data_IF_582272320124
#
_entry.id   IF_582272320124
#
_cell.length_a   1.000
_cell.length_b   1.000
_cell.length_c   1.000
_cell.angle_alpha   90.00
_cell.angle_beta   90.00
_cell.angle_gamma   90.00
#
_symmetry.space_group_name_H-M   'P 1'
#
loop_
_entity.id
_entity.type
_entity.pdbx_description
1 polymer ?
#
# COMPACT_ATOMS: atom_id res chain seq x y z
N UNK A 1 4.75 1.73 1.99
CA UNK A 1 4.32 3.15 1.25
C UNK A 1 3.56 3.02 -0.11
N UNK A 2 2.89 3.88 -0.73
CA UNK A 2 2.07 3.61 -1.79
C UNK A 2 2.58 3.56 -3.28
N UNK A 3 4.15 3.98 -3.13
CA UNK A 3 5.04 3.65 -4.10
C UNK A 3 5.99 3.01 -3.80
N UNK A 4 6.18 1.91 -4.57
CA UNK A 4 6.91 0.78 -4.23
C UNK A 4 8.79 1.31 -4.95
N UNK A 5 9.26 2.44 -5.04
CA UNK A 5 10.22 2.44 -5.07
C UNK A 5 10.75 4.51 -4.69
N UNK A 6 11.74 4.82 -4.05
CA UNK A 6 11.59 5.70 -3.66
C UNK A 6 11.73 7.39 -4.47
N UNK A 7 12.05 6.83 -5.50
CA UNK A 7 11.57 7.94 -6.86
C UNK A 7 10.46 8.17 -6.74
N UNK A 8 9.24 6.72 -7.24
CA UNK A 8 7.92 7.26 -7.17
C UNK A 8 7.22 7.62 -6.12
N UNK A 9 7.87 7.65 -4.66
CA UNK A 9 7.30 8.56 -3.87
C UNK A 9 7.80 9.64 -3.89
N UNK A 10 8.92 10.12 -4.59
CA UNK A 10 9.35 11.36 -4.46
C UNK A 10 8.60 12.49 -5.72
N UNK A 11 8.57 11.63 -6.62
CA UNK A 11 7.55 12.24 -7.90
C UNK A 11 6.16 12.12 -7.49
N UNK A 12 5.35 11.39 -6.70
CA UNK A 12 4.01 11.51 -6.15
C UNK A 12 4.09 12.44 -5.94
N UNK A 13 5.04 12.77 -4.59
CA UNK A 13 4.95 13.97 -3.54
C UNK A 13 4.99 15.84 -4.24
N UNK A 14 5.95 15.59 -5.31
CA UNK A 14 6.02 16.34 -5.93
C UNK A 14 5.21 16.62 -7.19
N UNK A 15 5.11 15.95 -7.29
CA UNK A 15 3.35 16.42 -8.27
C UNK A 15 2.11 16.70 -7.61
N UNK A 16 1.99 15.77 -5.95
CA UNK A 16 0.95 16.72 -5.32
C UNK A 16 1.36 17.58 -4.98
N UNK A 17 2.24 18.47 -4.17
CA UNK A 17 2.55 19.73 -3.97
C UNK A 17 2.33 20.88 -5.39
N UNK A 18 2.51 20.30 -6.63
CA UNK A 18 2.30 21.18 -7.88
C UNK A 18 1.00 21.10 -8.03
N UNK A 19 -0.09 20.06 -7.89
CA UNK A 19 -1.35 20.02 -7.91
C UNK A 19 -2.12 21.07 -6.81
N UNK A 20 -1.62 20.79 -5.39
CA UNK A 20 -1.96 21.75 -3.98
C UNK A 20 -1.64 23.15 -5.12
N UNK A 21 -0.50 23.44 -4.74
CA UNK A 21 -0.21 24.87 -5.09
C UNK A 21 -0.92 25.53 -6.45
N UNK A 22 -1.32 24.48 -7.31
CA UNK A 22 -2.31 25.61 -8.68
C UNK A 22 -3.72 25.41 -8.13
N UNK A 23 -3.81 24.70 -7.39
CA UNK A 23 -5.22 24.68 -6.54
C UNK A 23 -5.24 25.29 -5.41
N UNK A 24 -4.71 25.99 -4.75
CA UNK A 24 -4.88 26.88 -3.72
C UNK A 24 -5.97 27.66 -3.99
N UNK A 25 -5.94 28.28 -4.87
CA UNK A 25 -7.62 29.27 -4.70
C UNK A 25 -8.37 28.41 -4.26
N UNK A 26 -8.70 27.71 -4.55
CA UNK A 26 -10.10 26.17 -5.09
C UNK A 26 -10.23 25.83 -3.53
N UNK A 27 -9.07 25.97 -2.35
CA UNK A 27 -9.36 25.40 -1.09
C UNK A 27 -10.37 26.01 -0.24
N UNK A 28 -10.89 25.11 0.18
CA UNK A 28 -12.12 25.37 1.39
C UNK A 28 -11.58 24.98 2.49
N UNK A 29 -11.60 26.41 3.35
CA UNK A 29 -10.83 26.43 4.87
C UNK A 29 -12.01 25.64 5.56
N UNK A 30 -13.07 25.24 5.26
CA UNK A 30 -14.11 24.52 6.33
C UNK A 30 -13.26 22.95 6.40
N UNK A 31 -12.66 22.61 5.67
CA UNK A 31 -11.75 21.06 5.76
C UNK A 31 -10.70 21.61 5.95
N UNK A 32 -9.89 20.19 6.60
CA UNK A 32 -8.49 20.55 6.93
C UNK A 32 -7.59 20.76 6.02
N UNK A 33 -6.50 21.44 5.62
CA UNK A 33 -5.68 21.30 4.98
C UNK A 33 -4.80 20.39 4.21
N UNK A 34 -4.60 19.59 5.27
CA UNK A 34 -4.15 18.29 5.49
C UNK A 34 -5.02 17.15 4.62
N UNK A 35 -6.32 17.46 4.87
CA UNK A 35 -7.30 16.48 4.51
C UNK A 35 -7.40 16.48 2.95
N UNK A 36 -7.06 18.14 2.45
CA UNK A 36 -7.06 18.54 1.39
C UNK A 36 -6.06 17.55 0.46
N UNK A 37 -4.77 17.90 0.82
CA UNK A 37 -3.76 18.11 0.05
C UNK A 37 -3.60 16.31 0.38
N UNK A 38 -3.97 15.93 1.08
CA UNK A 38 -3.79 13.90 1.16
C UNK A 38 -4.84 13.61 0.38
N UNK A 39 -5.88 14.05 -0.06
CA UNK A 39 -6.49 13.64 -0.89
C UNK A 39 -5.90 13.85 -2.30
N UNK A 40 -5.32 15.53 -2.99
CA UNK A 40 -4.56 15.06 -3.88
C UNK A 40 -4.22 14.13 -4.16
N UNK A 41 -2.78 13.63 -3.15
CA UNK A 41 -2.04 12.55 -3.35
C UNK A 41 -2.91 11.13 -3.45
N UNK A 42 -3.92 10.93 -2.64
CA UNK A 42 -4.81 9.59 -2.94
C UNK A 42 -4.79 9.21 -3.88
N UNK A 43 -5.89 10.37 -4.62
CA UNK A 43 -6.06 10.35 -6.18
C UNK A 43 -5.16 10.19 -7.32
N UNK A 44 -3.65 11.12 -7.05
CA UNK A 44 -3.03 10.50 -7.64
C UNK A 44 -2.18 9.64 -8.02
N UNK A 45 -1.98 9.09 -6.49
CA UNK A 45 -1.63 7.51 -6.14
C UNK A 45 -2.25 6.59 -7.33
N UNK A 46 -3.59 6.34 -7.29
CA UNK A 46 -4.76 5.64 -7.16
C UNK A 46 -4.98 5.60 -8.75
N UNK A 47 -4.31 6.80 -9.42
CA UNK A 47 -4.38 7.01 -11.00
C UNK A 47 -3.26 6.03 -11.38
N UNK A 48 -2.15 6.68 -10.72
CA UNK A 48 -0.81 6.15 -11.10
C UNK A 48 -1.10 4.34 -11.19
N UNK A 49 -1.34 4.01 -9.96
CA UNK A 49 -1.81 2.44 -10.09
C UNK A 49 -2.79 1.97 -10.60
N UNK A 50 -3.91 2.84 -11.29
CA UNK A 50 -4.55 2.13 -12.58
C UNK A 50 -4.16 1.93 -13.20
N UNK A 51 -2.99 3.22 -13.66
CA UNK A 51 -2.39 2.97 -15.22
C UNK A 51 -1.18 2.01 -15.35
N UNK A 52 -0.80 1.38 -14.54
CA UNK A 52 0.38 0.62 -14.11
C UNK A 52 -0.55 -0.69 -14.53
N UNK A 53 -1.58 -1.02 -13.93
CA UNK A 53 -1.88 -1.89 -13.87
C UNK A 53 -2.67 -2.26 -15.31
N UNK A 54 -2.89 -1.29 -16.19
CA UNK A 54 -3.40 -1.27 -17.29
C UNK A 54 -2.78 -1.29 -18.14
N UNK A 55 -1.05 -1.24 -17.87
CA UNK A 55 0.01 -1.03 -18.94
C UNK A 55 0.63 -2.67 -18.59
N UNK A 56 0.64 -3.52 -17.71
CA UNK A 56 0.75 -4.61 -17.21
C UNK A 56 0.14 -5.55 -17.75
N UNK A 57 -1.83 -5.42 -18.10
CA UNK A 57 -2.62 -6.04 -18.49
C UNK A 57 -2.44 -5.90 -20.35
N UNK A 58 -1.85 -4.88 -20.70
CA UNK A 58 -0.92 -4.61 -22.37
C UNK A 58 -0.35 -5.00 -22.24
N UNK A 59 0.60 -5.76 -21.31
CA UNK A 59 2.43 -6.37 -21.23
C UNK A 59 2.30 -7.44 -20.64
N UNK A 60 1.87 -8.89 -21.27
CA UNK A 60 1.89 -10.06 -21.16
C UNK A 60 3.20 -10.43 -21.00
N UNK A 61 4.61 -9.66 -21.61
CA UNK A 61 5.93 -10.46 -21.25
C UNK A 61 6.48 -9.64 -20.34
N UNK A 62 7.50 -10.13 -19.71
CA UNK A 62 8.99 -9.70 -19.16
C UNK A 62 9.24 -9.39 -17.63
N UNK A 63 9.55 -10.75 -16.99
CA UNK A 63 10.77 -11.17 -15.99
C UNK A 63 10.93 -10.01 -14.82
N UNK A 64 11.00 -10.40 -13.98
CA UNK A 64 11.51 -9.68 -12.38
C UNK A 64 12.86 -8.39 -12.78
N UNK A 65 12.84 -7.83 -11.92
CA UNK A 65 14.17 -7.26 -11.44
C UNK A 65 14.35 -7.07 -9.93
N UNK A 66 15.24 -7.70 -9.31
CA UNK A 66 15.77 -8.08 -8.34
C UNK A 66 16.99 -6.37 -7.97
N UNK A 67 16.62 -5.55 -7.44
CA UNK A 67 17.53 -4.63 -6.98
C UNK A 67 18.15 -4.80 -5.55
N UNK A 68 19.57 -4.58 -5.34
CA UNK A 68 20.61 -4.84 -4.11
C UNK A 68 20.12 -3.57 -2.85
N UNK A 69 20.47 -3.95 -1.90
CA UNK A 69 20.20 -3.24 -0.48
C UNK A 69 21.38 -2.43 -0.16
N UNK A 70 21.31 -1.26 0.29
CA UNK A 70 22.41 -0.38 0.76
C UNK A 70 22.25 -0.44 2.37
N UNK A 71 22.41 -0.93 3.61
CA UNK A 71 22.28 -1.40 4.36
C UNK A 71 22.76 -0.61 5.73
N UNK A 72 21.96 -0.67 6.98
CA UNK A 72 22.54 -1.29 8.28
C UNK A 72 22.38 -2.11 8.88
N UNK A 73 23.19 -3.37 9.06
CA UNK A 73 23.22 -4.45 9.95
C UNK A 73 22.53 -5.40 9.88
N UNK A 74 22.97 -6.89 9.68
CA UNK A 74 22.41 -7.64 8.50
C UNK A 74 21.06 -8.64 8.82
N UNK A 75 20.84 -8.56 10.30
CA UNK A 75 20.04 -9.52 11.03
C UNK A 75 18.77 -8.90 11.85
N UNK A 76 18.85 -7.89 12.15
CA UNK A 76 17.97 -6.84 12.41
C UNK A 76 16.65 -6.23 11.42
N UNK A 77 17.68 -6.04 10.98
CA UNK A 77 17.29 -4.76 9.64
C UNK A 77 16.52 -5.91 8.25
N UNK A 78 17.26 -7.18 8.35
CA UNK A 78 16.89 -7.89 6.96
C UNK A 78 15.24 -8.07 7.83
N UNK A 79 15.30 -8.78 9.26
CA UNK A 79 13.43 -8.75 9.69
C UNK A 79 13.01 -7.68 9.35
N UNK A 80 13.09 -6.29 10.40
CA UNK A 80 12.32 -5.90 9.90
C UNK A 80 11.81 -5.42 8.30
N UNK A 81 12.67 -5.42 7.64
CA UNK A 81 12.77 -4.98 5.82
C UNK A 81 11.83 -6.36 5.41
N UNK A 82 11.40 -7.34 5.93
CA UNK A 82 11.38 -8.82 5.84
C UNK A 82 9.89 -8.23 5.92
N UNK A 83 9.60 -8.34 7.18
CA UNK A 83 8.10 -7.73 7.80
C UNK A 83 7.55 -7.05 6.37
N UNK A 84 8.23 -5.99 6.71
CA UNK A 84 7.58 -4.48 5.67
C UNK A 84 7.53 -5.22 4.30
N UNK A 85 8.31 -5.82 3.98
CA UNK A 85 8.20 -6.06 2.34
C UNK A 85 6.85 -7.51 2.46
N UNK A 86 6.64 -7.79 3.05
CA UNK A 86 5.07 -8.98 3.80
C UNK A 86 3.70 -8.04 3.34
N UNK A 87 3.71 -7.37 4.48
CA UNK A 87 3.24 -6.36 4.75
C UNK A 87 2.94 -5.50 3.20
N UNK A 88 3.74 -5.01 2.57
CA UNK A 88 4.00 -4.43 1.31
C UNK A 88 3.23 -5.29 0.45
N UNK A 89 3.92 -6.74 0.30
CA UNK A 89 2.84 -7.65 -0.62
C UNK A 89 1.47 -8.16 -0.75
N UNK A 90 1.31 -8.10 0.76
CA UNK A 90 -0.31 -8.38 0.96
C UNK A 90 -0.84 -7.44 0.02
N UNK A 91 -0.36 -6.02 0.79
CA UNK A 91 -1.42 -4.62 0.24
C UNK A 91 -1.24 -4.87 -1.38
N UNK A 92 -0.54 -5.09 -2.01
CA UNK A 92 -0.52 -5.55 -3.35
C UNK A 92 -1.73 -5.97 -4.03
N UNK A 93 -2.20 -7.17 -3.35
CA UNK A 93 -3.60 -7.79 -3.71
C UNK A 93 -4.52 -7.29 -3.34
N UNK A 94 -4.94 -5.69 -2.66
CA UNK A 94 -5.85 -5.28 -2.65
C UNK A 94 -6.22 -4.14 -3.75
N UNK A 95 -7.46 -3.64 -4.01
CA UNK A 95 -7.61 -2.57 -5.14
C UNK A 95 -6.87 -1.56 -4.41
N UNK A 96 -6.59 -0.11 -5.97
CA UNK A 96 -6.04 0.95 -5.42
C UNK A 96 -7.20 1.11 -4.45
N UNK A 97 -7.73 1.16 -4.40
CA UNK A 97 -9.32 2.06 -3.73
C UNK A 97 -9.20 1.49 -2.07
N UNK A 98 -9.28 0.17 -2.41
CA UNK A 98 -9.17 -0.48 -1.32
C UNK A 98 -8.32 -0.69 -0.21
N UNK A 99 -6.53 -0.48 -1.08
CA UNK A 99 -5.52 -0.06 -0.48
C UNK A 99 -5.39 1.08 0.18
N UNK A 100 -5.92 1.77 -0.81
CA UNK A 100 -5.92 3.75 -0.37
C UNK A 100 -6.63 3.72 1.09
N UNK A 101 -8.20 2.78 1.41
CA UNK A 101 -8.47 3.29 2.16
C UNK A 101 -8.14 2.62 3.30
N UNK A 102 -7.38 1.95 3.42
CA UNK A 102 -6.46 0.85 4.69
C UNK A 102 -5.22 1.82 4.93
N UNK A 103 -4.62 2.55 4.33
CA UNK A 103 -3.66 3.62 4.37
C UNK A 103 -4.12 4.40 5.11
N UNK A 104 -4.92 5.09 4.69
CA UNK A 104 -5.48 6.36 5.31
C UNK A 104 -6.23 5.78 6.84
N UNK A 105 -6.85 4.95 6.49
CA UNK A 105 -7.01 4.66 8.33
C UNK A 105 -6.00 4.03 8.98
N UNK A 106 -5.43 3.08 8.56
CA UNK A 106 -4.25 2.71 9.97
C UNK A 106 -2.99 2.96 9.69
N UNK A 107 -2.68 4.37 8.87
CA UNK A 107 -1.31 5.04 9.14
C UNK A 107 -1.47 6.56 9.37
N UNK A 108 -2.68 6.77 8.90
CA UNK A 108 -3.03 8.40 9.23
C UNK A 108 -4.04 8.70 9.97
N UNK A 109 -4.72 7.64 10.59
CA UNK A 109 -5.88 7.80 11.37
C UNK A 109 -6.68 8.77 11.26
N UNK A 110 -7.25 8.96 9.84
CA UNK A 110 -8.34 9.14 9.54
C UNK A 110 -9.46 8.72 9.77
N UNK A 111 -10.49 9.77 10.24
CA UNK A 111 -12.03 8.96 10.32
C UNK A 111 -12.73 8.67 8.73
N UNK A 112 -13.68 7.90 9.37
CA UNK A 112 -14.57 7.29 7.54
C UNK A 112 -15.13 8.21 7.33
N UNK A 113 -15.65 9.64 7.76
CA UNK A 113 -16.03 10.66 7.48
C UNK A 113 -14.78 11.63 6.38
N UNK A 114 -13.88 11.57 6.90
CA UNK A 114 -12.29 12.05 6.40
C UNK A 114 -12.34 10.98 5.05
N UNK A 115 -12.27 9.67 5.34
CA UNK A 115 -11.79 8.90 3.95
C UNK A 115 -12.78 9.21 2.80
N UNK A 116 -13.89 8.80 3.45
CA UNK A 116 -15.22 9.90 2.25
C UNK A 116 -15.19 10.82 1.30
N UNK A 117 -14.68 11.61 1.91
CA UNK A 117 -14.58 12.92 1.77
C UNK A 117 -12.87 12.97 0.79
N UNK A 118 -12.14 12.39 1.14
CA UNK A 118 -10.46 12.17 0.33
C UNK A 118 -10.87 11.50 -0.90
N UNK A 119 -11.52 9.98 -0.51
CA UNK A 119 -11.43 9.29 -1.44
C UNK A 119 -12.85 9.17 -2.31
N UNK A 120 -13.51 10.08 -2.44
CA UNK A 120 -15.25 10.56 -2.95
C UNK A 120 -15.97 9.37 -3.28
N UNK A 121 -16.19 8.92 -1.94
CA UNK A 121 -16.84 7.74 -1.16
C UNK A 121 -17.93 7.92 -0.44
N UNK A 122 -19.08 7.35 -0.29
CA UNK A 122 -19.55 7.28 0.62
C UNK A 122 -19.36 6.67 2.14
N UNK A 123 -19.79 7.17 3.41
CA UNK A 123 -19.16 6.75 4.96
C UNK A 123 -19.43 5.24 4.55
N UNK A 124 -20.67 4.61 4.41
CA UNK A 124 -21.55 3.17 3.86
C UNK A 124 -20.39 2.30 2.71
N UNK A 125 -19.89 3.60 1.91
CA UNK A 125 -18.52 2.09 0.72
C UNK A 125 -17.68 2.28 1.69
N UNK A 126 -16.80 3.09 2.41
CA UNK A 126 -15.61 3.09 3.49
C UNK A 126 -15.39 2.01 4.04
N UNK A 127 -16.77 1.83 5.00
CA UNK A 127 -16.86 0.86 5.61
C UNK A 127 -16.82 -0.30 5.08
N UNK A 128 -17.73 -0.39 3.63
CA UNK A 128 -17.79 -1.67 3.21
C UNK A 128 -16.26 -2.24 2.68
N UNK A 129 -15.61 -0.73 1.73
CA UNK A 129 -14.18 -1.52 1.57
C UNK A 129 -13.04 -1.69 2.99
N UNK A 130 -13.29 -1.52 3.75
CA UNK A 130 -12.18 -1.65 5.19
C UNK A 130 -12.78 -2.92 5.50
N UNK A 131 -13.92 -3.65 5.80
CA UNK A 131 -14.32 -4.47 5.66
C UNK A 131 -13.68 -5.65 4.85
N UNK A 132 -14.10 -5.53 3.55
CA UNK A 132 -13.71 -6.23 2.25
C UNK A 132 -12.18 -6.32 2.55
N UNK A 133 -11.48 -5.60 2.66
CA UNK A 133 -9.79 -5.27 2.36
C UNK A 133 -9.55 -6.30 3.53
N UNK A 134 -9.67 -6.03 4.81
CA UNK A 134 -9.54 -7.18 5.76
C UNK A 134 -9.57 -7.98 5.52
N UNK A 135 -10.68 -8.91 5.03
CA UNK A 135 -11.25 -10.52 4.94
C UNK A 135 -10.18 -10.67 3.76
N UNK A 136 -9.77 -9.93 2.57
CA UNK A 136 -8.85 -9.79 1.77
C UNK A 136 -7.60 -10.80 2.34
N UNK A 137 -6.98 -9.45 2.61
CA UNK A 137 -5.61 -9.74 3.32
C UNK A 137 -5.46 -10.65 3.99
N UNK A 138 -6.27 -10.90 5.24
CA UNK A 138 -6.50 -11.85 5.91
C UNK A 138 -6.64 -13.68 5.22
N UNK A 139 -7.40 -13.57 4.36
CA UNK A 139 -7.35 -14.98 3.55
C UNK A 139 -6.12 -14.42 3.00
N UNK A 140 -5.36 -13.84 2.06
CA UNK A 140 -4.20 -14.12 1.96
C UNK A 140 -3.15 -14.54 2.75
N UNK A 141 -2.85 -13.57 3.58
CA UNK A 141 -2.18 -13.93 4.71
C UNK A 141 -2.17 -15.51 5.69
N UNK A 142 -3.16 -16.27 4.99
CA UNK A 142 -3.34 -17.32 6.02
C UNK A 142 -2.97 -18.35 4.59
N UNK A 143 -3.15 -18.54 3.46
CA UNK A 143 -2.44 -18.85 2.06
C UNK A 143 -1.06 -18.74 1.92
N UNK A 144 -0.32 -17.86 2.52
CA UNK A 144 0.96 -17.66 2.19
C UNK A 144 1.63 -18.49 3.74
N UNK A 145 1.27 -18.73 5.14
CA UNK A 145 1.39 -19.11 5.76
C UNK A 145 1.44 -20.68 5.26
N UNK A 146 0.60 -21.35 4.38
CA UNK A 146 0.09 -22.39 4.94
C UNK A 146 1.03 -23.15 3.16
N UNK A 147 1.53 -22.22 2.64
CA UNK A 147 2.31 -22.24 1.38
C UNK A 147 4.10 -22.60 2.30
N UNK A 148 4.15 -22.57 3.55
CA UNK A 148 6.20 -23.01 3.77
C UNK A 148 5.73 -24.32 4.23
N UNK A 149 6.66 -25.27 3.64
CA UNK A 149 6.94 -26.43 3.86
C UNK A 149 7.31 -26.61 4.95
N UNK A 150 6.54 -27.68 5.98
CA UNK A 150 7.47 -28.06 7.44
C UNK A 150 8.40 -28.63 7.20
N UNK A 151 9.82 -28.04 6.70
CA UNK A 151 10.87 -28.45 6.82
C UNK A 151 11.50 -27.55 8.03
N UNK A 152 11.03 -28.44 9.99
CA UNK A 152 11.17 -28.59 11.03
C UNK A 152 10.84 -29.15 11.82
N UNK A 153 11.26 -30.64 11.17
CA UNK A 153 11.06 -31.97 12.10
C UNK A 153 11.30 -32.58 11.30
N UNK A 154 13.14 -32.60 11.35
CA UNK A 154 13.70 -33.89 10.68
C UNK A 154 15.12 -33.64 11.11
N UNK A 155 15.43 -33.96 11.96
CA UNK A 155 16.69 -34.03 13.13
C UNK A 155 16.06 -34.95 14.45
N UNK A 156 15.76 -36.30 14.46
CA UNK A 156 16.41 -36.92 15.36
C UNK A 156 17.01 -38.01 14.62
N UNK A 157 18.52 -37.32 14.72
CA UNK A 157 19.78 -37.98 14.75
C UNK A 157 19.50 -39.92 15.07
N UNK A 158 19.28 -40.60 14.39
CA UNK A 158 19.71 -42.31 15.00
C UNK A 158 21.29 -42.16 15.49
N UNK A 159 21.27 -42.10 16.84
CA UNK A 159 22.56 -42.62 16.97
C UNK A 159 22.71 -43.63 18.43
N UNK A 160 22.77 -44.54 18.04
CA UNK A 160 23.51 -45.89 18.76
C UNK A 160 22.72 -46.06 20.18
#
# INVERSE_FOLDING_TARGET
MLGGNIHDAEDAAQETFLRAYKGLHRYDSKRSFATWVLSIAAHYCIDLLRRRRMKLISLETFTGQILPDSNPGPEKQAFQSEQQREVEALLQHLSPKDRAAVVLFYWYDYSYEEIAATLSLTVSAVKSRLHRARRHLAQVWQESRQSIPLEAHHHESPAF
#
